data_IF_274049507416
#
_entry.id   IF_274049507416
#
_cell.length_a   1.000
_cell.length_b   1.000
_cell.length_c   1.000
_cell.angle_alpha   90.00
_cell.angle_beta   90.00
_cell.angle_gamma   90.00
#
_symmetry.space_group_name_H-M   'P 1'
#
loop_
_entity.id
_entity.type
_entity.pdbx_description
1 polymer ?
#
# COMPACT_ATOMS: atom_id res chain seq x y z
N UNK A 1 2.64 28.15 74.07
CA UNK A 1 2.91 27.03 73.30
C UNK A 1 1.84 26.20 73.06
N UNK A 2 1.29 26.57 71.61
CA UNK A 2 0.69 25.80 71.21
C UNK A 2 0.80 25.17 70.18
N UNK A 3 0.53 23.53 70.04
CA UNK A 3 0.85 22.36 69.18
C UNK A 3 0.20 22.13 68.02
N UNK A 4 -0.07 22.56 66.88
CA UNK A 4 -0.53 22.55 65.50
C UNK A 4 -0.29 20.78 65.48
N UNK A 5 -1.39 20.15 65.37
CA UNK A 5 -0.86 18.40 64.37
C UNK A 5 -1.57 18.55 63.37
N UNK A 6 -0.55 18.53 62.61
CA UNK A 6 -0.98 18.57 61.09
C UNK A 6 -1.44 16.62 60.47
N UNK A 7 -2.23 16.74 60.46
CA UNK A 7 -3.22 15.48 59.73
C UNK A 7 -2.75 15.02 58.20
N UNK A 8 -1.56 14.29 58.10
CA UNK A 8 -1.59 13.86 56.51
C UNK A 8 -2.62 13.04 56.18
N UNK A 9 -3.92 13.00 55.76
CA UNK A 9 -4.47 12.95 54.48
C UNK A 9 -3.65 11.84 53.34
N UNK A 10 -3.35 11.10 53.43
CA UNK A 10 -2.89 9.72 52.44
C UNK A 10 -4.46 9.55 51.59
N UNK A 11 -4.38 10.34 50.34
CA UNK A 11 -5.19 9.88 49.38
C UNK A 11 -4.89 8.41 48.75
N UNK A 12 -5.29 7.25 48.82
CA UNK A 12 -4.61 5.96 48.26
C UNK A 12 -6.01 6.53 47.27
N UNK A 13 -5.84 6.41 46.01
CA UNK A 13 -6.25 6.68 44.43
C UNK A 13 -5.98 5.17 44.26
N UNK A 14 -7.33 4.46 44.54
CA UNK A 14 -7.07 3.01 44.05
C UNK A 14 -7.84 3.11 42.65
N UNK A 15 -7.29 3.56 41.72
CA UNK A 15 -7.62 3.43 40.34
C UNK A 15 -7.55 1.47 39.83
N UNK A 16 -8.81 1.26 39.85
CA UNK A 16 -9.35 0.24 39.24
C UNK A 16 -9.60 0.38 37.54
N UNK A 17 -8.09 0.86 37.49
CA UNK A 17 -8.31 0.76 35.87
C UNK A 17 -8.29 -1.07 35.46
N UNK A 18 -9.07 -1.61 34.64
CA UNK A 18 -8.64 -2.54 33.91
C UNK A 18 -7.57 -3.11 33.97
N UNK A 19 -6.66 -3.59 33.52
CA UNK A 19 -5.78 -4.12 33.61
C UNK A 19 -5.47 -3.58 31.84
N UNK A 20 -4.67 -2.76 31.57
CA UNK A 20 -4.11 -2.66 29.79
C UNK A 20 -4.14 -4.47 29.33
N UNK A 21 -5.18 -5.02 28.55
CA UNK A 21 -5.62 -5.90 28.09
C UNK A 21 -4.05 -6.29 27.23
N UNK A 22 -3.33 -7.41 27.76
CA UNK A 22 -2.19 -7.62 27.03
C UNK A 22 -2.71 -8.59 25.85
N UNK A 23 -2.70 -7.60 24.68
CA UNK A 23 -3.47 -8.18 23.56
C UNK A 23 -2.52 -9.10 22.31
N UNK A 24 -1.24 -9.34 22.90
CA UNK A 24 -0.35 -10.06 22.98
C UNK A 24 -0.34 -11.55 23.24
N UNK A 25 -1.50 -11.98 24.17
CA UNK A 25 -1.66 -13.13 25.03
C UNK A 25 -3.07 -13.64 24.31
N UNK A 26 -3.83 -12.76 23.86
CA UNK A 26 -5.42 -12.82 23.86
C UNK A 26 -5.60 -12.84 21.98
N UNK A 27 -4.78 -13.59 20.84
CA UNK A 27 -5.21 -13.90 19.91
C UNK A 27 -5.39 -15.36 19.56
N UNK A 28 -6.21 -15.60 18.37
CA UNK A 28 -6.90 -17.02 17.87
C UNK A 28 -5.35 -17.75 17.55
N UNK A 29 -5.20 -17.00 16.89
CA UNK A 29 -3.76 -17.42 15.80
C UNK A 29 -2.56 -16.63 15.72
N UNK A 30 -1.73 -17.06 15.44
CA UNK A 30 -0.44 -16.24 15.05
C UNK A 30 0.25 -17.04 13.80
N UNK A 31 1.00 -15.91 12.73
CA UNK A 31 1.74 -16.28 11.74
C UNK A 31 2.36 -15.73 11.77
N UNK A 32 4.21 -16.04 11.45
CA UNK A 32 5.19 -15.38 11.04
C UNK A 32 5.84 -15.76 10.20
N UNK A 33 6.12 -14.48 9.47
CA UNK A 33 7.56 -13.86 8.34
C UNK A 33 8.36 -13.63 8.76
N UNK A 34 9.54 -13.12 7.91
CA UNK A 34 10.62 -12.50 8.20
C UNK A 34 10.23 -11.20 8.92
N UNK A 35 9.68 -9.81 8.35
CA UNK A 35 9.42 -9.03 8.88
C UNK A 35 8.06 -8.77 10.04
N UNK A 36 7.08 -9.69 9.54
CA UNK A 36 5.87 -9.44 10.07
C UNK A 36 5.54 -10.60 10.80
N UNK A 37 5.17 -10.18 12.18
CA UNK A 37 4.08 -11.02 12.89
C UNK A 37 2.78 -10.84 12.52
N UNK A 38 1.77 -12.05 12.20
CA UNK A 38 0.75 -11.36 12.32
C UNK A 38 -0.51 -12.44 13.13
N UNK A 39 -1.37 -11.58 14.31
CA UNK A 39 -2.39 -12.06 15.06
C UNK A 39 -3.34 -12.19 14.82
N UNK A 40 -4.46 -13.14 14.49
CA UNK A 40 -5.51 -12.93 14.04
C UNK A 40 -6.23 -12.78 15.71
N UNK A 41 -7.03 -12.23 15.46
CA UNK A 41 -8.28 -11.92 16.90
C UNK A 41 -9.52 -11.64 16.48
N UNK A 42 -9.95 -13.23 17.25
CA UNK A 42 -11.51 -13.91 16.43
C UNK A 42 -11.62 -14.09 15.04
N UNK A 43 -10.10 -14.31 14.17
CA UNK A 43 -10.53 -14.79 13.10
C UNK A 43 -9.69 -16.57 13.19
N UNK A 44 -10.22 -16.78 11.89
CA UNK A 44 -9.86 -18.07 11.37
C UNK A 44 -8.30 -17.93 10.76
N UNK A 45 -7.41 -18.68 10.79
CA UNK A 45 -6.25 -18.79 9.75
C UNK A 45 -7.00 -18.79 8.27
N UNK A 46 -7.48 -20.05 8.28
CA UNK A 46 -8.60 -20.31 7.12
C UNK A 46 -9.22 -19.20 6.46
N UNK A 47 -9.70 -18.12 6.81
CA UNK A 47 -10.44 -16.77 6.09
C UNK A 47 -9.67 -15.97 5.70
N UNK A 48 -7.97 -16.58 5.73
CA UNK A 48 -7.16 -15.56 4.81
C UNK A 48 -6.71 -17.03 3.36
N UNK A 49 -6.50 -15.48 1.91
CA UNK A 49 -6.39 -16.60 1.15
C UNK A 49 -4.78 -16.53 1.41
N UNK A 50 -4.00 -17.81 1.02
CA UNK A 50 -2.71 -18.62 1.10
C UNK A 50 -1.39 -17.85 0.63
N UNK A 51 -2.01 -16.45 0.00
CA UNK A 51 -0.65 -15.45 -0.57
C UNK A 51 -0.91 -14.09 0.30
N UNK A 52 -1.84 -14.05 1.33
CA UNK A 52 -1.91 -12.57 1.83
C UNK A 52 -0.31 -12.87 2.57
N UNK A 53 -0.43 -13.70 3.48
CA UNK A 53 0.81 -13.47 4.93
C UNK A 53 1.77 -13.07 4.06
N UNK A 54 2.62 -14.10 3.04
CA UNK A 54 3.49 -13.65 2.65
C UNK A 54 3.86 -12.61 1.89
N UNK A 55 2.36 -11.92 0.70
CA UNK A 55 2.28 -10.47 0.10
C UNK A 55 2.73 -9.54 1.20
N UNK A 56 2.02 -9.77 2.19
CA UNK A 56 2.55 -8.96 3.69
C UNK A 56 3.71 -8.55 3.72
N UNK A 57 4.33 -9.96 4.22
CA UNK A 57 5.69 -10.05 4.49
C UNK A 57 6.80 -9.69 2.82
N UNK A 58 6.97 -10.24 2.07
CA UNK A 58 7.19 -9.43 0.58
C UNK A 58 7.15 -7.66 0.72
N UNK A 59 6.11 -7.71 0.62
CA UNK A 59 5.99 -5.84 0.56
C UNK A 59 6.71 -5.53 1.48
N UNK A 60 6.46 -5.96 3.08
CA UNK A 60 8.02 -5.45 3.75
C UNK A 60 8.84 -5.44 4.02
N UNK A 61 9.98 -6.51 3.11
CA UNK A 61 10.90 -6.50 2.69
C UNK A 61 12.01 -5.61 1.83
N UNK A 62 10.63 -5.23 0.45
CA UNK A 62 10.78 -4.72 -0.55
C UNK A 62 10.66 -3.19 0.27
N UNK A 63 10.08 -2.84 0.56
CA UNK A 63 10.43 -1.38 1.40
C UNK A 63 11.35 -1.47 2.63
N UNK A 64 11.75 -2.11 3.02
CA UNK A 64 13.20 -1.96 3.68
C UNK A 64 14.12 -2.01 3.15
N UNK A 65 14.05 -2.98 2.16
CA UNK A 65 15.72 -3.11 0.84
C UNK A 65 15.41 -1.44 0.33
N UNK A 66 14.10 -1.28 -0.34
CA UNK A 66 14.28 0.09 -0.78
C UNK A 66 14.54 0.93 -0.39
N UNK A 67 14.34 1.11 1.13
CA UNK A 67 14.16 2.78 2.06
C UNK A 67 15.90 2.61 3.17
N UNK A 68 16.58 1.37 2.76
CA UNK A 68 17.90 1.19 3.41
C UNK A 68 17.60 1.08 5.18
N UNK A 69 16.33 0.56 5.26
CA UNK A 69 16.46 0.16 6.50
C UNK A 69 17.10 -1.03 6.80
N UNK A 70 17.18 -1.12 8.36
CA UNK A 70 17.69 -2.41 8.87
C UNK A 70 16.68 -3.62 8.64
N UNK A 71 17.64 -4.52 8.16
CA UNK A 71 17.16 -5.31 8.07
C UNK A 71 16.41 -6.31 8.91
N UNK A 72 16.81 -6.30 9.99
CA UNK A 72 16.39 -7.19 11.47
C UNK A 72 15.35 -6.19 11.41
N UNK A 73 14.42 -5.14 10.74
CA UNK A 73 13.05 -4.32 11.06
C UNK A 73 12.06 -5.72 11.16
N UNK A 74 11.54 -5.86 12.00
CA UNK A 74 10.21 -6.67 12.41
C UNK A 74 9.14 -6.28 13.38
N UNK A 75 7.71 -6.47 13.05
CA UNK A 75 7.00 -5.50 13.36
C UNK A 75 5.62 -6.26 13.35
N UNK A 76 4.85 -5.99 14.76
CA UNK A 76 3.53 -6.86 14.90
C UNK A 76 2.62 -6.28 14.06
N UNK A 77 1.72 -6.94 13.69
CA UNK A 77 0.39 -6.52 12.72
C UNK A 77 -1.09 -7.62 13.34
N UNK A 78 -2.55 -6.34 13.57
CA UNK A 78 -2.98 -7.18 14.33
C UNK A 78 -4.70 -7.24 13.40
N UNK A 79 -4.85 -8.42 12.99
CA UNK A 79 -6.22 -8.39 11.83
C UNK A 79 -7.44 -8.87 13.17
N UNK A 80 -8.41 -7.85 12.77
CA UNK A 80 -9.39 -8.21 13.78
C UNK A 80 -10.95 -8.90 13.05
N UNK A 81 -11.57 -9.37 13.88
CA UNK A 81 -12.63 -9.63 13.60
C UNK A 81 -13.78 -8.10 13.73
N UNK A 82 -14.97 -7.65 13.40
CA UNK A 82 -15.51 -6.70 14.02
C UNK A 82 -16.12 -6.68 15.23
N UNK A 83 -15.98 -7.90 16.02
CA UNK A 83 -16.48 -7.43 17.28
C UNK A 83 -15.17 -6.95 18.08
N UNK A 84 -14.03 -7.14 17.90
CA UNK A 84 -12.95 -6.72 18.39
C UNK A 84 -12.57 -5.18 17.96
N UNK A 85 -12.56 -4.75 16.54
CA UNK A 85 -12.76 -3.88 15.98
C UNK A 85 -13.51 -2.71 16.62
N UNK A 86 -14.31 -2.73 17.53
CA UNK A 86 -14.86 -1.87 17.78
C UNK A 86 -13.93 -0.73 18.85
N UNK A 87 -14.35 0.99 18.58
CA UNK A 87 -13.47 1.47 19.37
C UNK A 87 -12.04 1.90 19.19
N UNK A 88 -11.09 0.35 18.21
CA UNK A 88 -9.82 0.51 18.14
C UNK A 88 -8.92 1.71 17.32
N UNK A 89 -10.19 1.98 16.14
CA UNK A 89 -9.55 3.20 15.05
C UNK A 89 -10.55 3.78 15.15
N UNK A 90 -10.02 5.23 14.47
CA UNK A 90 -11.48 6.41 14.31
C UNK A 90 -12.50 5.71 13.45
N UNK A 91 -13.78 6.05 13.75
CA UNK A 91 -15.30 5.99 13.25
C UNK A 91 -14.94 6.25 11.97
N UNK A 92 -15.40 4.96 11.28
CA UNK A 92 -15.51 4.69 9.79
C UNK A 92 -13.83 4.38 8.96
N UNK A 93 -13.02 3.92 9.78
CA UNK A 93 -12.15 3.56 9.25
C UNK A 93 -11.84 1.95 9.10
N UNK A 94 -11.22 1.34 8.01
CA UNK A 94 -10.93 0.32 8.07
C UNK A 94 -9.63 -0.39 8.27
N UNK A 95 -8.54 0.30 8.38
CA UNK A 95 -7.34 0.17 9.30
C UNK A 95 -6.76 1.43 9.64
N UNK A 96 -5.81 1.02 10.94
CA UNK A 96 -5.03 2.30 11.40
C UNK A 96 -4.36 1.78 12.22
N UNK A 97 -2.48 2.55 12.58
CA UNK A 97 -1.60 2.36 12.84
C UNK A 97 -1.50 2.82 13.92
N UNK A 98 -0.92 2.54 15.47
CA UNK A 98 -0.70 2.73 16.50
C UNK A 98 0.46 2.29 17.29
N UNK A 99 1.18 3.19 17.47
CA UNK A 99 2.47 2.93 18.05
C UNK A 99 3.34 2.09 17.03
N UNK A 100 3.28 1.76 15.73
CA UNK A 100 4.03 1.01 14.77
C UNK A 100 3.20 -0.25 14.38
N UNK A 101 2.00 -0.55 15.12
CA UNK A 101 1.27 -1.83 15.23
C UNK A 101 -0.25 -1.13 14.27
N UNK A 102 0.24 -2.25 13.12
CA UNK A 102 -1.41 -2.15 11.88
C UNK A 102 -2.47 -2.64 12.82
N UNK A 103 -3.55 -1.80 13.04
CA UNK A 103 -4.87 -2.37 13.57
C UNK A 103 -5.78 -2.56 12.15
N UNK A 104 -6.22 -3.69 11.81
CA UNK A 104 -7.06 -4.10 10.59
C UNK A 104 -8.37 -4.87 10.44
N UNK A 105 -8.83 -4.91 9.69
CA UNK A 105 -10.37 -5.69 8.83
C UNK A 105 -10.28 -6.50 8.14
N UNK A 106 -9.06 -6.41 7.06
CA UNK A 106 -8.63 -6.80 6.03
C UNK A 106 -7.07 -7.28 6.03
N UNK A 107 -6.78 -8.12 5.26
CA UNK A 107 -5.19 -8.60 4.99
C UNK A 107 -5.03 -9.06 3.84
N UNK A 108 -4.29 -8.41 3.04
CA UNK A 108 -3.05 -7.69 3.47
C UNK A 108 -3.56 -6.28 3.40
N UNK A 109 -3.31 -5.32 4.13
CA UNK A 109 -3.46 -3.74 4.30
C UNK A 109 -2.24 -3.21 4.20
N UNK A 110 -1.50 -3.35 2.82
CA UNK A 110 0.03 -2.57 2.97
C UNK A 110 0.19 -1.07 3.23
N UNK A 111 -0.95 -0.05 2.87
CA UNK A 111 -0.65 0.72 3.80
C UNK A 111 -0.36 0.70 5.06
N UNK A 112 -0.61 0.20 5.84
CA UNK A 112 -0.48 0.43 7.24
C UNK A 112 0.78 -0.29 7.51
N UNK A 113 1.13 -1.34 6.85
CA UNK A 113 2.41 -2.08 6.93
C UNK A 113 3.32 -0.85 6.57
N UNK A 114 3.43 -0.40 5.97
CA UNK A 114 4.40 1.13 5.55
C UNK A 114 4.15 2.15 6.36
N UNK A 115 2.98 2.89 7.43
CA UNK A 115 3.13 3.17 8.54
C UNK A 115 3.77 2.39 9.79
N UNK A 116 3.77 0.58 9.85
CA UNK A 116 4.45 0.09 10.79
C UNK A 116 6.24 0.07 10.72
N UNK A 117 6.12 0.22 9.32
CA UNK A 117 7.82 0.41 9.30
C UNK A 117 8.33 1.71 9.31
N UNK A 118 7.69 2.91 8.74
CA UNK A 118 8.21 3.97 9.17
C UNK A 118 7.93 4.52 10.51
N UNK A 119 7.54 3.73 11.19
CA UNK A 119 7.11 4.37 13.46
C UNK A 119 8.52 3.73 13.57
N UNK A 120 8.94 2.14 13.34
CA UNK A 120 9.71 1.47 13.86
C UNK A 120 11.16 2.26 13.06
N UNK A 121 11.55 3.35 12.39
CA UNK A 121 12.88 3.75 12.00
C UNK A 121 13.22 5.27 13.09
N UNK A 122 14.66 5.51 13.34
CA UNK A 122 14.68 6.23 14.10
C UNK A 122 14.44 7.38 13.88
N UNK A 123 14.00 8.19 14.39
CA UNK A 123 13.24 9.78 14.42
C UNK A 123 11.98 9.65 14.80
N UNK A 124 11.09 8.87 15.35
CA UNK A 124 9.94 9.00 16.02
C UNK A 124 8.29 9.68 14.77
N UNK A 125 8.52 8.97 13.79
CA UNK A 125 7.81 9.41 12.58
C UNK A 125 8.07 10.44 11.86
N UNK A 126 7.03 10.50 10.59
CA UNK A 126 7.28 11.68 9.41
C UNK A 126 6.25 12.41 9.62
N UNK A 127 6.36 13.62 8.67
CA UNK A 127 5.27 14.55 8.80
C UNK A 127 4.06 13.63 8.13
N UNK A 128 3.34 14.12 9.01
CA UNK A 128 1.71 13.66 8.19
C UNK A 128 2.08 13.47 6.60
N UNK A 129 2.03 14.77 5.88
CA UNK A 129 1.99 14.40 4.46
C UNK A 129 3.33 13.80 4.18
N UNK A 130 4.51 13.35 4.44
CA UNK A 130 5.16 12.03 4.06
C UNK A 130 4.75 10.47 4.45
N UNK A 131 4.51 10.76 5.53
CA UNK A 131 3.77 9.09 6.40
C UNK A 131 2.49 8.85 5.44
N UNK A 132 1.60 9.42 5.83
CA UNK A 132 0.43 9.31 4.68
C UNK A 132 0.57 9.03 3.04
N UNK A 133 1.70 10.05 2.62
CA UNK A 133 2.51 9.59 1.46
C UNK A 133 2.88 8.99 0.74
N UNK A 134 3.84 7.80 1.62
CA UNK A 134 4.62 6.74 1.84
C UNK A 134 3.53 5.56 1.80
N UNK A 135 2.79 5.64 2.82
CA UNK A 135 1.63 4.78 3.12
C UNK A 135 0.77 4.56 1.96
N UNK A 136 0.56 5.49 1.02
CA UNK A 136 0.07 5.80 -0.63
C UNK A 136 0.76 4.88 -1.40
N UNK A 137 1.78 5.71 -1.15
CA UNK A 137 2.88 5.02 -2.42
C UNK A 137 3.16 3.61 -2.52
N UNK A 138 3.59 2.83 -1.21
CA UNK A 138 3.68 1.46 -1.17
C UNK A 138 2.29 0.87 -0.74
N UNK A 139 1.16 1.50 -0.84
CA UNK A 139 -0.15 0.73 -0.85
C UNK A 139 -0.50 -0.19 -1.93
N UNK A 140 -1.38 -1.11 -1.56
CA UNK A 140 -1.59 -2.59 -2.23
C UNK A 140 -2.38 -1.97 -3.55
N UNK A 141 -2.62 -2.96 -4.35
CA UNK A 141 -3.85 -2.44 -5.46
C UNK A 141 -4.85 -2.05 -5.15
N UNK A 142 -5.86 -0.94 -6.02
CA UNK A 142 -6.71 -0.58 -5.44
C UNK A 142 -7.66 -1.18 -6.49
N UNK A 143 -9.42 -1.41 -6.52
CA UNK A 143 -9.90 -1.71 -7.56
C UNK A 143 -10.92 -0.82 -8.30
N UNK A 144 -10.50 -0.84 -9.44
CA UNK A 144 -11.15 0.44 -10.82
C UNK A 144 -12.31 0.66 -10.13
N UNK A 145 -13.40 0.59 -9.79
CA UNK A 145 -14.36 1.24 -9.16
C UNK A 145 -14.06 2.33 -8.79
N UNK A 146 -13.01 1.78 -7.53
CA UNK A 146 -12.64 2.88 -6.53
C UNK A 146 -11.56 4.65 -7.36
N UNK A 147 -11.60 3.98 -8.89
CA UNK A 147 -11.25 5.56 -8.69
C UNK A 147 -12.33 6.41 -9.73
N UNK A 148 -12.77 7.32 -8.73
CA UNK A 148 -13.35 8.13 -9.54
C UNK A 148 -12.80 9.12 -10.49
N UNK A 149 -13.35 9.37 -11.93
CA UNK A 149 -12.87 9.70 -13.10
C UNK A 149 -11.73 8.96 -13.88
N UNK A 150 -12.08 8.21 -14.93
CA UNK A 150 -10.82 7.36 -16.00
C UNK A 150 -10.43 8.13 -17.17
N UNK A 151 -10.69 9.53 -17.04
CA UNK A 151 -10.24 10.74 -17.84
C UNK A 151 -9.16 11.47 -16.93
N UNK A 152 -9.19 12.08 -16.11
CA UNK A 152 -8.65 13.05 -15.56
C UNK A 152 -8.09 12.77 -13.83
N UNK A 153 -7.06 12.14 -13.90
CA UNK A 153 -6.80 11.93 -12.20
C UNK A 153 -6.94 13.30 -11.42
N UNK A 154 -7.67 13.81 -10.32
CA UNK A 154 -8.19 15.00 -9.58
C UNK A 154 -7.95 15.06 -7.91
N UNK A 155 -6.81 16.04 -7.53
CA UNK A 155 -6.74 16.06 -5.98
C UNK A 155 -7.17 16.87 -5.42
N UNK A 156 -7.52 16.51 -4.53
CA UNK A 156 -8.00 17.80 -3.71
C UNK A 156 -6.90 18.41 -2.81
N UNK A 157 -6.84 19.98 -2.82
CA UNK A 157 -6.37 20.70 -1.96
C UNK A 157 -4.72 21.31 -3.47
N UNK A 158 -3.85 21.47 -2.04
CA UNK A 158 -2.88 21.77 -2.55
C UNK A 158 -1.11 21.15 -1.85
N UNK A 159 -0.10 20.81 -2.40
CA UNK A 159 0.76 20.02 -2.13
C UNK A 159 1.25 21.29 -0.36
N UNK A 160 1.10 22.36 -0.88
CA UNK A 160 1.80 23.14 0.00
C UNK A 160 0.61 23.57 1.63
N UNK A 161 -0.67 23.08 1.29
CA UNK A 161 -1.82 23.39 2.22
C UNK A 161 -1.10 22.18 3.03
N UNK A 162 -1.03 20.84 3.04
CA UNK A 162 -0.47 19.84 3.41
C UNK A 162 0.68 19.47 4.20
N UNK A 163 2.03 20.24 4.42
CA UNK A 163 3.14 20.27 4.44
C UNK A 163 3.34 20.67 6.29
N UNK A 164 2.91 21.42 6.62
CA UNK A 164 2.17 21.57 7.74
C UNK A 164 0.99 20.96 8.51
N UNK A 165 0.41 20.39 7.85
CA UNK A 165 -0.94 19.97 8.70
C UNK A 165 -0.62 18.59 9.47
N UNK A 166 -0.82 19.42 10.69
CA UNK A 166 -0.95 17.88 11.78
C UNK A 166 -1.84 16.80 11.57
N UNK A 167 -2.56 16.58 11.04
CA UNK A 167 -3.40 15.75 10.53
C UNK A 167 -3.79 15.66 8.77
N UNK A 168 -3.25 15.22 7.89
CA UNK A 168 -4.12 15.04 6.69
C UNK A 168 -5.42 14.94 6.79
N UNK A 169 -6.29 15.67 6.01
CA UNK A 169 -7.60 14.77 5.73
C UNK A 169 -7.74 13.74 4.50
N UNK A 170 -8.46 12.54 4.92
CA UNK A 170 -8.33 11.50 3.92
C UNK A 170 -8.45 11.96 2.02
N UNK A 171 -9.12 12.85 2.27
CA UNK A 171 -9.42 13.13 0.77
C UNK A 171 -7.67 14.18 0.31
N UNK A 172 -6.40 14.01 1.19
CA UNK A 172 -5.07 14.78 0.44
C UNK A 172 -4.25 13.82 0.47
N UNK A 173 -4.63 11.88 1.14
CA UNK A 173 -3.88 11.24 0.61
C UNK A 173 -3.66 10.85 -0.31
N UNK A 174 -4.24 11.04 -1.69
CA UNK A 174 -3.91 10.61 -3.03
C UNK A 174 -2.72 11.49 -3.56
N UNK A 175 -3.23 13.10 -2.96
CA UNK A 175 -1.82 13.99 -3.27
C UNK A 175 -0.77 13.86 -2.99
N UNK A 176 -0.97 13.11 -1.17
CA UNK A 176 0.33 13.30 -0.70
C UNK A 176 0.83 11.70 -1.42
N UNK A 177 0.39 10.83 -1.62
CA UNK A 177 1.20 9.78 -2.41
C UNK A 177 1.69 10.11 -3.80
N UNK A 178 1.05 10.83 -4.27
CA UNK A 178 1.53 11.36 -5.91
C UNK A 178 3.04 12.41 -5.74
N UNK A 179 2.56 13.41 -4.23
CA UNK A 179 3.97 13.99 -4.12
C UNK A 179 5.18 13.00 -3.93
N UNK A 180 5.17 12.03 -2.81
CA UNK A 180 5.75 11.00 -2.32
C UNK A 180 6.69 10.22 -3.83
N UNK A 181 5.42 9.73 -4.26
CA UNK A 181 6.05 9.32 -6.04
C UNK A 181 7.20 9.82 -6.71
N UNK A 182 6.75 11.88 -6.51
CA UNK A 182 7.52 12.55 -7.21
C UNK A 182 8.83 12.34 -6.24
N UNK A 183 9.11 12.21 -5.56
CA UNK A 183 10.03 12.74 -4.36
C UNK A 183 11.12 11.55 -4.28
N UNK A 184 10.44 10.42 -4.56
CA UNK A 184 10.97 8.84 -4.80
C UNK A 184 11.76 9.12 -5.84
N UNK A 185 11.40 9.55 -6.90
CA UNK A 185 11.82 9.69 -8.31
C UNK A 185 13.05 10.35 -8.96
N UNK A 186 12.72 11.62 -8.45
CA UNK A 186 13.07 12.73 -8.64
C UNK A 186 14.31 12.85 -7.72
N UNK A 187 14.49 12.65 -6.39
CA UNK A 187 15.33 12.31 -5.29
C UNK A 187 15.87 11.33 -4.96
N UNK A 188 15.19 9.91 -5.35
CA UNK A 188 15.59 8.90 -4.52
C UNK A 188 14.84 8.64 -3.19
N UNK A 189 14.70 7.08 -2.82
CA UNK A 189 14.56 6.62 -1.47
C UNK A 189 15.01 7.23 -0.53
N UNK A 190 15.99 7.16 -0.51
CA UNK A 190 17.44 7.43 0.62
C UNK A 190 16.80 8.84 0.91
N UNK A 191 17.00 9.99 0.33
CA UNK A 191 16.60 11.36 0.80
C UNK A 191 15.47 11.53 0.97
N UNK A 192 14.03 10.45 0.75
CA UNK A 192 12.60 10.91 1.32
C UNK A 192 12.86 10.18 2.50
N UNK A 193 13.32 8.77 3.18
CA UNK A 193 13.97 8.40 4.10
C UNK A 193 14.62 9.75 5.25
N UNK A 194 15.67 10.50 4.69
CA UNK A 194 16.45 11.21 5.35
C UNK A 194 15.27 12.81 5.39
N UNK A 195 14.20 12.72 4.77
CA UNK A 195 13.43 13.93 4.87
C UNK A 195 11.92 13.61 6.17
N UNK A 196 11.82 12.70 5.79
CA UNK A 196 11.49 11.65 7.26
C UNK A 196 11.53 12.04 8.67
N UNK A 197 13.17 11.58 8.52
CA UNK A 197 13.89 11.64 9.53
C UNK A 197 14.18 12.79 10.42
N UNK A 198 14.22 13.56 9.57
CA UNK A 198 15.21 15.34 9.92
C UNK A 198 13.45 16.22 10.01
N UNK A 199 12.43 16.29 9.27
CA UNK A 199 11.82 17.22 9.94
C UNK A 199 10.61 16.31 10.60
N UNK A 200 9.86 17.55 12.11
CA UNK A 200 9.47 16.75 12.91
C UNK A 200 8.23 16.65 12.65
N UNK A 201 7.02 15.27 13.21
CA UNK A 201 5.93 15.68 12.84
C UNK A 201 5.04 16.68 13.38
N UNK A 202 5.34 17.27 13.88
CA UNK A 202 4.94 18.58 13.71
C UNK A 202 5.29 19.61 13.33
N UNK A 203 5.40 19.63 12.23
CA UNK A 203 6.32 20.55 11.52
C UNK A 203 5.78 21.98 10.98
N UNK A 204 6.64 22.51 10.75
CA UNK A 204 6.64 24.36 10.42
C UNK A 204 7.15 24.48 8.89
N UNK A 205 6.74 25.39 7.83
CA UNK A 205 7.62 25.90 7.01
C UNK A 205 8.69 26.32 7.06
N UNK A 206 9.53 26.73 8.63
CA UNK A 206 10.53 26.35 7.98
C UNK A 206 11.58 25.20 8.15
N UNK A 207 10.82 24.35 8.80
CA UNK A 207 11.52 23.06 9.19
C UNK A 207 11.25 22.16 7.75
N UNK A 208 10.65 22.78 6.76
CA UNK A 208 10.30 21.99 5.59
C UNK A 208 11.75 22.67 4.69
N UNK A 209 11.89 24.31 4.79
CA UNK A 209 12.58 24.64 3.86
C UNK A 209 14.10 24.74 4.45
N UNK A 210 14.54 24.22 5.65
CA UNK A 210 15.50 23.84 6.44
C UNK A 210 16.07 22.56 5.64
N UNK A 211 15.09 21.21 5.57
CA UNK A 211 15.10 19.85 5.40
C UNK A 211 15.13 19.80 3.70
N UNK A 212 14.49 20.41 2.86
CA UNK A 212 14.87 20.69 1.44
C UNK A 212 16.09 20.85 0.86
N UNK A 213 16.77 22.20 1.71
CA UNK A 213 18.00 22.64 1.18
C UNK A 213 18.80 22.05 1.83
N UNK A 214 18.86 21.53 2.83
CA UNK A 214 19.87 20.43 3.78
C UNK A 214 20.23 18.84 3.00
N UNK A 215 19.09 18.40 2.66
CA UNK A 215 19.05 17.23 1.78
C UNK A 215 18.83 16.55 0.45
N UNK A 216 17.67 17.59 -0.02
CA UNK A 216 17.52 18.05 -1.60
C UNK A 216 18.73 18.56 -2.29
N UNK A 217 19.24 19.76 -1.35
CA UNK A 217 20.17 20.77 -2.17
C UNK A 217 19.54 21.76 -3.02
N UNK A 218 17.77 21.94 -2.78
CA UNK A 218 16.71 22.53 -3.18
C UNK A 218 15.96 24.03 -2.59
N UNK A 219 15.42 25.16 -2.42
CA UNK A 219 14.86 25.36 -1.99
C UNK A 219 13.42 25.14 -2.01
N UNK A 220 12.89 24.84 -1.01
CA UNK A 220 10.81 24.75 -1.07
C UNK A 220 10.18 25.08 -1.88
N UNK A 221 10.73 26.39 -2.44
CA UNK A 221 9.92 27.39 -3.76
C UNK A 221 10.02 26.46 -4.99
N UNK A 222 11.49 25.76 -4.88
CA UNK A 222 11.74 25.28 -6.24
C UNK A 222 11.36 23.72 -6.58
N UNK A 223 11.35 23.33 -5.38
CA UNK A 223 10.86 21.78 -4.93
C UNK A 223 9.14 21.54 -5.14
N UNK A 224 8.55 22.88 -4.74
CA UNK A 224 7.02 22.61 -5.47
C UNK A 224 6.81 23.14 -6.80
N UNK A 225 7.60 23.98 -7.29
CA UNK A 225 7.98 24.30 -8.61
C UNK A 225 8.13 22.87 -9.58
N UNK A 226 8.61 22.42 -9.56
CA UNK A 226 9.57 21.14 -10.09
C UNK A 226 8.37 20.22 -9.91
N UNK A 227 7.09 19.84 -8.88
CA UNK A 227 6.23 18.97 -8.29
C UNK A 227 5.23 19.66 -9.16
N UNK A 228 4.79 20.75 -9.06
CA UNK A 228 3.72 21.67 -10.13
C UNK A 228 4.18 21.09 -11.43
N UNK A 229 4.96 20.58 -12.31
CA UNK A 229 5.32 20.26 -13.78
C UNK A 229 5.41 18.40 -13.50
N UNK A 230 5.35 18.02 -12.33
CA UNK A 230 4.95 16.47 -12.91
C UNK A 230 3.72 16.33 -12.84
N UNK A 231 3.76 14.99 -13.95
CA UNK A 231 2.54 14.45 -14.39
C UNK A 231 1.71 13.96 -13.32
N UNK A 232 0.03 14.34 -13.82
CA UNK A 232 -0.78 14.27 -13.24
C UNK A 232 -0.89 12.64 -13.57
N UNK A 233 -1.19 11.37 -12.68
CA UNK A 233 -1.71 9.79 -12.96
C UNK A 233 -2.41 9.10 -11.87
N UNK A 234 -2.50 8.37 -11.81
CA UNK A 234 -3.84 7.39 -10.89
C UNK A 234 -3.03 6.90 -9.67
N UNK A 235 -3.76 6.68 -8.82
CA UNK A 235 -3.27 6.12 -7.82
C UNK A 235 -2.48 4.56 -8.14
N UNK A 236 -3.11 4.05 -9.30
CA UNK A 236 -2.05 2.55 -9.79
C UNK A 236 -1.06 3.18 -10.17
N UNK A 237 -1.10 4.20 -11.22
CA UNK A 237 0.54 4.54 -11.78
C UNK A 237 1.26 5.03 -10.85
N UNK A 238 1.06 6.02 -10.26
CA UNK A 238 2.02 6.56 -8.69
C UNK A 238 2.37 5.27 -8.10
N UNK A 239 2.12 4.29 -7.34
CA UNK A 239 2.42 3.40 -6.85
C UNK A 239 3.80 3.01 -7.12
N UNK A 240 4.56 2.05 -5.50
CA UNK A 240 5.79 1.85 -6.07
C UNK A 240 5.93 0.44 -6.60
N UNK A 241 4.71 -0.86 -6.84
CA UNK A 241 4.63 -1.85 -7.17
C UNK A 241 5.83 -2.75 -7.15
N UNK A 242 6.33 -2.44 -5.61
CA UNK A 242 8.07 -3.39 -5.45
C UNK A 242 7.71 -4.61 -5.68
N UNK A 243 7.14 -5.12 -5.66
CA UNK A 243 7.33 -6.70 -5.91
C UNK A 243 6.53 -6.82 -7.12
N UNK A 244 5.52 -6.48 -7.56
CA UNK A 244 4.53 -6.80 -8.36
C UNK A 244 5.23 -6.76 -9.47
N UNK A 245 6.03 -5.69 -10.06
CA UNK A 245 7.15 -5.61 -10.70
C UNK A 245 8.36 -6.11 -10.86
N UNK A 246 9.11 -6.58 -9.77
CA UNK A 246 10.32 -7.07 -9.46
C UNK A 246 10.23 -8.46 -10.29
N UNK A 247 11.56 -8.81 -10.58
CA UNK A 247 11.95 -10.29 -10.94
C UNK A 247 11.43 -10.87 -12.15
N UNK A 248 11.49 -12.28 -12.33
CA UNK A 248 11.29 -12.44 -13.79
C UNK A 248 9.87 -12.91 -14.40
N UNK A 249 9.73 -12.23 -15.19
CA UNK A 249 7.90 -12.39 -16.06
C UNK A 249 7.34 -14.00 -15.75
N UNK A 250 6.03 -13.78 -15.50
CA UNK A 250 5.30 -14.66 -15.16
C UNK A 250 4.83 -15.67 -16.74
N UNK A 251 4.58 -14.76 -17.54
CA UNK A 251 4.34 -14.68 -19.22
C UNK A 251 5.85 -13.75 -20.27
N UNK A 252 5.87 -14.29 -21.00
CA UNK A 252 6.95 -13.05 -21.89
C UNK A 252 5.37 -13.35 -23.15
N UNK A 253 5.08 -12.29 -23.42
CA UNK A 253 4.48 -12.13 -25.22
C UNK A 253 4.89 -12.27 -26.49
N UNK A 254 4.79 -12.89 -26.84
CA UNK A 254 5.20 -13.40 -28.76
C UNK A 254 4.34 -12.94 -29.56
N UNK A 255 5.80 -11.62 -30.41
CA UNK A 255 4.84 -10.66 -31.43
C UNK A 255 4.45 -11.61 -32.64
N UNK A 256 4.60 -13.34 -32.72
CA UNK A 256 4.45 -13.59 -33.69
C UNK A 256 3.74 -14.70 -33.78
N UNK A 257 2.69 -15.01 -32.28
CA UNK A 257 2.32 -15.97 -31.89
C UNK A 257 1.82 -15.64 -30.66
N UNK A 258 0.00 -16.48 -30.22
CA UNK A 258 -0.14 -16.56 -29.10
C UNK A 258 0.61 -17.29 -28.44
N UNK A 259 0.41 -16.76 -26.67
CA UNK A 259 1.20 -17.19 -25.23
C UNK A 259 -0.24 -17.56 -24.53
N UNK A 260 -0.28 -18.72 -24.08
CA UNK A 260 -1.25 -18.82 -23.10
C UNK A 260 -0.95 -19.43 -21.72
N UNK A 261 -1.06 -19.01 -20.68
CA UNK A 261 -1.08 -18.86 -19.49
C UNK A 261 -2.19 -19.10 -18.09
N UNK A 262 -2.19 -20.02 -17.11
CA UNK A 262 -3.11 -20.24 -16.08
C UNK A 262 -2.96 -19.31 -15.03
N UNK A 263 -3.74 -18.61 -14.42
CA UNK A 263 -4.10 -18.46 -13.28
C UNK A 263 -5.44 -18.61 -12.31
N UNK A 264 -4.95 -19.18 -11.18
CA UNK A 264 -5.90 -19.83 -10.28
C UNK A 264 -6.65 -18.28 -9.37
N UNK A 265 -8.03 -18.41 -9.44
CA UNK A 265 -8.54 -17.15 -8.48
C UNK A 265 -8.51 -18.19 -7.34
N UNK A 266 -8.18 -19.71 -6.82
CA UNK A 266 -8.59 -20.25 -5.62
C UNK A 266 -8.05 -19.68 -4.39
N UNK A 267 -8.74 -19.77 -3.10
CA UNK A 267 -7.92 -18.63 -2.15
C UNK A 267 -6.72 -19.70 -1.57
N UNK A 268 -6.62 -20.74 -2.09
CA UNK A 268 -5.43 -21.60 -1.61
C UNK A 268 -4.28 -21.50 -2.33
N UNK A 269 -4.46 -21.02 -3.21
CA UNK A 269 -3.08 -20.48 -4.21
C UNK A 269 -2.16 -19.65 -3.84
N UNK A 270 -1.13 -19.87 -3.63
CA UNK A 270 0.00 -18.47 -2.80
C UNK A 270 0.11 -17.58 -3.96
N UNK A 271 -0.16 -17.58 -5.13
CA UNK A 271 -0.26 -16.50 -6.11
C UNK A 271 -1.92 -15.43 -5.59
N UNK A 272 -3.06 -16.07 -4.90
CA UNK A 272 -3.85 -15.51 -4.66
C UNK A 272 -3.84 -14.34 -3.21
N UNK A 273 -4.25 -13.31 -3.29
CA UNK A 273 -4.74 -12.51 -2.44
C UNK A 273 -5.37 -12.16 -2.06
N UNK A 274 -6.02 -12.14 -0.24
CA UNK A 274 -7.35 -11.08 -0.15
C UNK A 274 -7.28 -11.85 1.57
N UNK A 275 -8.81 -11.70 1.94
CA UNK A 275 -9.59 -10.81 1.29
C UNK A 275 -9.60 -9.36 1.41
N UNK A 276 -8.78 -8.60 0.11
CA UNK A 276 -8.91 -7.10 0.12
C UNK A 276 -10.31 -6.13 -0.14
N UNK A 277 -10.31 -5.56 0.73
CA UNK A 277 -11.89 -4.53 0.70
C UNK A 277 -12.88 -5.85 0.27
N UNK A 278 -13.06 -7.05 0.06
CA UNK A 278 -14.03 -7.97 0.01
C UNK A 278 -13.80 -8.34 -1.34
N UNK A 279 -12.58 -8.37 -2.08
CA UNK A 279 -12.24 -8.79 -3.18
C UNK A 279 -10.87 -10.42 -2.73
N UNK A 280 -10.97 -11.04 -3.57
CA UNK A 280 -9.70 -11.48 -4.16
C UNK A 280 -8.88 -11.50 -4.80
N UNK A 281 -7.54 -11.31 -4.93
CA UNK A 281 -6.76 -10.50 -6.14
C UNK A 281 -5.87 -11.72 -6.54
N UNK A 282 -5.44 -11.40 -7.58
CA UNK A 282 -4.09 -12.37 -8.25
C UNK A 282 -3.63 -11.25 -9.00
N UNK A 283 -2.13 -11.10 -9.06
CA UNK A 283 -1.08 -10.36 -9.80
C UNK A 283 -0.04 -11.11 -10.74
N UNK A 284 -0.12 -10.86 -11.88
CA UNK A 284 1.10 -11.41 -12.75
C UNK A 284 1.92 -10.01 -13.59
N UNK A 285 3.19 -10.81 -13.73
CA UNK A 285 3.74 -10.10 -14.40
C UNK A 285 3.84 -10.86 -16.27
N UNK A 286 3.74 -9.70 -16.97
CA UNK A 286 4.15 -10.48 -18.32
C UNK A 286 4.81 -9.19 -18.96
N UNK A 287 5.62 -9.72 -19.56
CA UNK A 287 6.86 -9.08 -20.44
C UNK A 287 6.69 -9.11 -22.17
N UNK A 288 6.01 -7.52 -21.94
CA UNK A 288 6.60 -7.12 -23.87
C UNK A 288 8.00 -7.05 -24.43
N UNK A 289 8.52 -7.62 -25.37
CA UNK A 289 9.52 -7.70 -25.90
C UNK A 289 9.55 -6.69 -26.53
N UNK A 290 9.10 -6.37 -27.27
CA UNK A 290 8.63 -4.98 -28.62
C UNK A 290 7.65 -4.38 -28.10
N UNK A 291 7.21 -3.10 -28.88
CA UNK A 291 6.11 -2.03 -28.84
C UNK A 291 5.44 -3.28 -29.59
N UNK A 292 4.50 -3.51 -29.13
CA UNK A 292 3.39 -4.68 -30.07
C UNK A 292 1.83 -4.17 -29.70
N UNK A 293 1.23 -4.85 -30.51
CA UNK A 293 -0.72 -4.00 -30.39
C UNK A 293 -1.20 -6.09 -30.50
N UNK A 294 -1.80 -6.20 -29.01
CA UNK A 294 -2.18 -7.54 -28.50
C UNK A 294 -3.25 -7.36 -28.08
N UNK A 295 -4.26 -8.19 -28.62
CA UNK A 295 -5.75 -8.95 -27.41
C UNK A 295 -5.22 -9.62 -26.45
N UNK A 296 -5.59 -9.18 -25.22
CA UNK A 296 -5.53 -9.82 -24.15
C UNK A 296 -7.03 -10.30 -23.58
N UNK A 297 -6.95 -11.46 -23.74
CA UNK A 297 -8.25 -12.68 -23.69
C UNK A 297 -8.28 -13.18 -22.17
N UNK A 298 -9.09 -13.22 -20.90
CA UNK A 298 -9.40 -14.05 -19.71
C UNK A 298 -10.69 -14.81 -20.04
N UNK A 299 -10.19 -15.88 -20.41
CA UNK A 299 -11.13 -17.25 -20.43
C UNK A 299 -11.15 -17.74 -19.15
N UNK A 300 -12.71 -18.15 -18.68
CA UNK A 300 -13.12 -18.99 -17.80
C UNK A 300 -12.76 -20.41 -18.32
N UNK A 301 -12.88 -21.58 -17.15
CA UNK A 301 -13.10 -22.99 -17.29
C UNK A 301 -13.75 -23.33 -18.25
N UNK A 302 -15.29 -22.68 -18.59
CA UNK A 302 -16.31 -22.95 -19.45
C UNK A 302 -15.76 -22.87 -20.83
N UNK A 303 -14.95 -21.88 -21.13
CA UNK A 303 -14.11 -21.08 -22.29
C UNK A 303 -14.78 -20.13 -23.08
N UNK A 304 -15.50 -19.14 -21.92
CA UNK A 304 -16.52 -18.44 -22.43
C UNK A 304 -15.03 -16.97 -21.68
N UNK A 305 -15.59 -16.29 -22.05
CA UNK A 305 -15.07 -14.94 -21.66
C UNK A 305 -15.39 -14.32 -19.93
N UNK A 306 -14.32 -14.87 -19.24
CA UNK A 306 -14.46 -14.55 -17.60
C UNK A 306 -15.40 -12.75 -17.40
N UNK A 307 -16.13 -12.98 -16.35
CA UNK A 307 -16.51 -11.61 -15.75
C UNK A 307 -15.86 -11.17 -15.07
N UNK A 308 -15.17 -10.68 -15.04
CA UNK A 308 -14.25 -10.23 -14.01
C UNK A 308 -13.64 -8.87 -13.98
N UNK A 309 -13.09 -8.19 -13.07
CA UNK A 309 -12.53 -6.98 -13.11
C UNK A 309 -11.22 -7.20 -13.33
N UNK A 310 -10.16 -6.46 -13.96
CA UNK A 310 -8.97 -6.15 -14.06
C UNK A 310 -8.31 -5.13 -14.52
N UNK A 311 -7.01 -5.15 -14.28
CA UNK A 311 -5.88 -3.75 -14.78
C UNK A 311 -4.80 -4.36 -15.50
N UNK A 312 -4.18 -3.66 -16.35
CA UNK A 312 -2.92 -4.14 -16.58
C UNK A 312 -2.59 -2.91 -17.43
N UNK A 313 -1.23 -2.63 -16.36
CA UNK A 313 -0.46 -1.68 -15.91
C UNK A 313 0.83 -1.69 -16.42
N UNK A 314 1.94 -0.78 -16.63
CA UNK A 314 2.95 -0.79 -16.85
C UNK A 314 3.53 -0.60 -15.75
N UNK A 315 4.86 -1.43 -15.65
CA UNK A 315 5.78 -0.92 -14.20
C UNK A 315 7.34 -0.05 -14.80
N UNK A 316 6.54 1.37 -14.86
CA UNK A 316 7.08 2.41 -15.21
C UNK A 316 6.46 3.64 -14.31
N UNK A 317 7.57 4.65 -14.09
CA UNK A 317 7.08 5.78 -12.72
C UNK A 317 6.03 6.30 -13.94
N UNK A 318 5.04 7.14 -12.80
CA UNK A 318 4.39 7.96 -13.10
C UNK A 318 4.94 9.17 -14.23
N UNK A 319 5.68 9.74 -14.21
CA UNK A 319 6.49 10.26 -15.07
C UNK A 319 6.91 9.73 -16.78
N UNK A 320 6.78 8.78 -16.62
CA UNK A 320 6.69 7.74 -18.10
C UNK A 320 5.95 7.93 -18.64
N UNK A 321 4.64 8.36 -18.13
CA UNK A 321 3.27 8.07 -18.71
C UNK A 321 2.74 6.43 -18.79
N UNK A 322 2.87 6.21 -17.79
CA UNK A 322 2.42 4.37 -17.65
C UNK A 322 1.34 4.08 -18.15
N UNK A 323 1.17 3.46 -19.45
CA UNK A 323 0.03 2.84 -19.58
C UNK A 323 -0.98 2.12 -18.50
N UNK A 324 -2.09 2.21 -18.69
CA UNK A 324 -2.68 1.81 -17.84
C UNK A 324 -4.04 1.27 -18.34
N UNK A 325 -4.50 0.21 -18.40
CA UNK A 325 -5.65 -0.33 -19.29
C UNK A 325 -6.70 -1.17 -17.96
N UNK A 326 -8.30 -0.71 -18.04
CA UNK A 326 -8.70 -0.95 -16.76
C UNK A 326 -10.14 -1.41 -17.50
N UNK A 327 -10.79 -2.63 -17.23
CA UNK A 327 -12.07 -3.49 -18.03
C UNK A 327 -12.74 -3.72 -17.24
N UNK A 328 -14.03 -4.11 -17.60
CA UNK A 328 -14.87 -5.11 -16.76
C UNK A 328 -14.86 -6.72 -17.97
N UNK A 329 -14.43 -6.23 -18.90
CA UNK A 329 -14.91 -7.09 -20.58
C UNK A 329 -13.17 -7.18 -21.06
N UNK A 330 -12.67 -8.37 -20.68
CA UNK A 330 -11.50 -8.80 -21.57
C UNK A 330 -11.43 -9.10 -23.14
N UNK A 331 -12.06 -8.62 -23.77
CA UNK A 331 -12.35 -8.84 -25.39
C UNK A 331 -11.74 -7.27 -26.17
N UNK A 332 -10.43 -6.92 -25.41
CA UNK A 332 -9.69 -5.96 -26.37
C UNK A 332 -8.38 -5.61 -26.69
N UNK A 333 -8.32 -5.08 -27.83
CA UNK A 333 -6.84 -5.05 -28.55
C UNK A 333 -5.92 -3.57 -27.72
N UNK A 334 -4.92 -4.14 -27.36
CA UNK A 334 -4.38 -2.46 -26.90
C UNK A 334 -3.31 -2.65 -27.35
N UNK A 335 -2.28 -1.53 -27.31
CA UNK A 335 -1.28 -1.13 -27.97
C UNK A 335 -0.22 -1.13 -26.18
N UNK A 336 0.80 -1.74 -26.22
CA UNK A 336 1.90 -2.41 -25.63
C UNK A 336 3.30 -1.58 -25.85
N UNK A 337 3.48 -0.89 -25.11
CA UNK A 337 5.25 -0.59 -25.10
C UNK A 337 6.13 -1.75 -24.60
N UNK A 338 7.39 -2.19 -25.13
CA UNK A 338 8.08 -2.89 -24.98
C UNK A 338 8.61 -2.67 -23.38
N UNK A 339 8.34 -3.69 -22.66
CA UNK A 339 8.25 -3.63 -20.81
C UNK A 339 7.72 -4.38 -19.93
N UNK A 340 8.09 -4.42 -18.65
CA UNK A 340 7.02 -5.70 -17.92
C UNK A 340 6.04 -4.67 -17.81
N UNK A 341 4.40 -5.63 -17.46
CA UNK A 341 3.48 -5.16 -17.20
C UNK A 341 2.84 -5.92 -16.18
N UNK A 342 2.21 -5.79 -14.83
CA UNK A 342 1.58 -5.70 -14.05
C UNK A 342 -0.15 -6.00 -14.78
N UNK A 343 -0.30 -7.70 -14.73
CA UNK A 343 -1.62 -7.76 -14.44
C UNK A 343 -2.83 -8.34 -13.43
N UNK A 344 -3.50 -7.18 -13.20
CA UNK A 344 -4.20 -7.29 -11.39
C UNK A 344 -5.78 -8.12 -11.98
N UNK A 345 -5.74 -9.02 -11.18
CA UNK A 345 -7.08 -9.91 -11.34
C UNK A 345 -8.34 -9.68 -10.37
N UNK A 346 -9.22 -9.06 -10.30
CA UNK A 346 -10.12 -8.67 -9.19
C UNK A 346 -11.31 -9.95 -9.27
N UNK A 347 -12.07 -10.83 -8.23
CA UNK A 347 -12.74 -11.47 -8.38
C UNK A 347 -13.90 -11.54 -6.97
N UNK A 348 -14.74 -12.21 -6.41
CA UNK A 348 -15.70 -11.90 -5.41
C UNK A 348 -15.02 -13.15 -4.72
N UNK A 349 -15.14 -13.14 -3.58
CA UNK A 349 -14.40 -14.00 -2.52
C UNK A 349 -14.78 -15.77 -2.93
N UNK A 350 -16.12 -15.33 -3.92
CA UNK A 350 -17.33 -16.83 -3.64
C UNK A 350 -16.96 -17.56 -5.39
N UNK A 351 -16.05 -17.17 -6.09
CA UNK A 351 -15.95 -17.25 -7.56
C UNK A 351 -14.12 -18.01 -7.72
N UNK A 352 -14.55 -19.22 -7.15
CA UNK A 352 -13.02 -19.56 -7.16
C UNK A 352 -13.20 -20.10 -8.61
N UNK A 353 -11.85 -19.45 -9.43
CA UNK A 353 -12.01 -20.13 -10.50
C UNK A 353 -10.93 -20.19 -11.34
N UNK A 354 -10.30 -21.29 -11.84
CA UNK A 354 -9.34 -21.55 -12.70
C UNK A 354 -9.35 -20.40 -14.17
N UNK A 355 -8.35 -19.22 -14.62
CA UNK A 355 -8.76 -18.23 -15.56
C UNK A 355 -7.93 -19.37 -16.66
N UNK A 356 -7.48 -18.67 -17.82
CA UNK A 356 -6.90 -19.14 -18.47
C UNK A 356 -6.49 -17.62 -19.45
N UNK A 357 -5.60 -16.92 -19.34
CA UNK A 357 -4.60 -15.55 -20.50
C UNK A 357 -4.20 -15.83 -21.15
N UNK A 358 -4.73 -15.07 -22.20
CA UNK A 358 -4.49 -15.73 -23.41
C UNK A 358 -3.74 -14.26 -24.29
N UNK A 359 -2.89 -14.33 -24.78
CA UNK A 359 -2.13 -13.08 -25.30
C UNK A 359 -2.03 -13.29 -27.07
N UNK A 360 -2.67 -12.38 -27.67
CA UNK A 360 -2.58 -12.74 -28.88
C UNK A 360 -2.04 -11.74 -30.03
N UNK A 361 -1.32 -11.54 -30.76
CA UNK A 361 -0.55 -10.47 -31.47
C UNK A 361 -1.70 -10.00 -32.91
N UNK A 362 -1.91 -8.87 -32.88
CA UNK A 362 -2.48 -8.21 -34.10
C UNK A 362 -1.94 -7.23 -35.17
#
# INVERSE_FOLDING_TARGET
MRAAHTLAVALVLTSCGSEPVNWRDEYTFAWEGEHVTVYGYERAEAEVCGGSFEALDQNSAAIIDLLRYDDSLHYDYYWMSQDVWDGRCPPGAIACTSLGVPWTRSIPHMHEAAHALSYLTPGHGCTSVLEEGLAEYFGGPRFHADWNHWSSPEFEGTISEFLTAVKLPGRGYERAGHFASFLVEAYGPEAVASLCRTIPHFSTEEDWQDATQAILGVELEHLLEEYGQYPLCHHQQYRARLWECAGEPDAVADPHGEVVFEVSMDCHDPGTIGPLAGRIVATRRIWFPEDMRAGVFVVGEDGEAANLDFNLEECAPCSAYPDLFANTDLTTVFNFRAGMYELILYSEPEESESLVIRLVPF
#
